data_IF_251208487684
#
_entry.id   IF_251208487684
#
_cell.length_a   1.000
_cell.length_b   1.000
_cell.length_c   1.000
_cell.angle_alpha   90.00
_cell.angle_beta   90.00
_cell.angle_gamma   90.00
#
_symmetry.space_group_name_H-M   'P 1'
#
loop_
_entity.id
_entity.type
_entity.pdbx_description
1 polymer ?
#
# COMPACT_ATOMS: atom_id res chain seq x y z
N UNK A 1 6.55 17.84 6.21
CA UNK A 1 5.98 16.90 6.96
C UNK A 1 4.98 16.36 5.65
N UNK A 2 5.16 15.09 5.68
CA UNK A 2 4.52 14.20 4.91
C UNK A 2 2.74 14.13 5.47
N UNK A 3 2.06 13.97 4.42
CA UNK A 3 0.61 14.39 4.83
C UNK A 3 0.42 12.70 4.95
N UNK A 4 -1.08 12.21 5.45
CA UNK A 4 -1.25 10.82 5.63
C UNK A 4 -1.38 9.90 4.39
N UNK A 5 -1.59 10.93 3.28
CA UNK A 5 -1.86 10.34 2.14
C UNK A 5 -0.26 10.10 1.22
N UNK A 6 0.69 10.72 2.23
CA UNK A 6 1.89 10.35 1.29
C UNK A 6 2.28 9.42 2.11
N UNK A 7 2.05 9.22 3.47
CA UNK A 7 2.68 8.01 4.00
C UNK A 7 2.24 6.96 3.31
N UNK A 8 0.68 6.94 3.19
CA UNK A 8 0.28 5.77 2.33
C UNK A 8 0.83 5.25 0.94
N UNK A 9 1.00 6.21 0.49
CA UNK A 9 1.73 6.15 -0.66
C UNK A 9 3.01 5.49 -0.71
N UNK A 10 4.02 5.92 0.42
CA UNK A 10 5.19 5.30 0.18
C UNK A 10 5.32 4.39 0.65
N UNK A 11 4.47 3.54 1.86
CA UNK A 11 4.23 2.02 2.21
C UNK A 11 3.63 1.67 1.38
N UNK A 12 2.58 2.02 0.48
CA UNK A 12 2.40 1.30 -0.74
C UNK A 12 3.86 0.79 -1.77
N UNK A 13 3.73 2.21 -1.96
CA UNK A 13 5.63 1.61 -2.77
C UNK A 13 6.70 0.59 -2.76
N UNK A 14 6.80 0.76 -0.73
CA UNK A 14 7.79 -0.11 -0.38
C UNK A 14 7.52 -1.83 -0.57
N UNK A 15 5.94 -1.76 -0.23
CA UNK A 15 5.39 -3.29 0.07
C UNK A 15 5.74 -4.00 -1.57
N UNK A 16 5.31 -2.84 -2.86
CA UNK A 16 5.28 -3.23 -4.12
C UNK A 16 6.22 -3.86 -4.68
N UNK A 17 7.65 -2.97 -4.10
CA UNK A 17 8.99 -3.23 -4.34
C UNK A 17 9.22 -4.41 -4.14
N UNK A 18 8.83 -4.62 -2.42
CA UNK A 18 9.41 -6.03 -2.12
C UNK A 18 8.67 -6.86 -3.31
N UNK A 19 7.53 -6.56 -3.53
CA UNK A 19 6.70 -7.96 -4.45
C UNK A 19 7.52 -8.30 -5.72
N UNK A 20 7.70 -7.24 -5.95
CA UNK A 20 8.86 -7.15 -7.43
C UNK A 20 9.77 -7.63 -7.55
N UNK A 21 10.55 -7.65 -6.31
CA UNK A 21 11.57 -7.90 -6.40
C UNK A 21 11.84 -9.81 -5.80
N UNK A 22 10.04 -10.45 -5.50
CA UNK A 22 9.81 -11.80 -5.25
C UNK A 22 9.35 -12.29 -6.76
N UNK A 23 9.18 -11.20 -7.61
CA UNK A 23 8.67 -11.76 -8.84
C UNK A 23 7.24 -12.01 -9.03
N UNK A 24 6.24 -11.58 -7.89
CA UNK A 24 5.04 -11.62 -7.73
C UNK A 24 4.11 -10.88 -8.61
N UNK A 25 4.83 -9.78 -8.87
CA UNK A 25 3.65 -8.51 -9.76
C UNK A 25 4.58 -8.70 -11.42
N UNK A 26 3.58 -9.03 -12.08
CA UNK A 26 4.71 -8.68 -13.63
C UNK A 26 3.84 -7.41 -14.06
N UNK A 27 4.49 -6.62 -14.87
CA UNK A 27 4.52 -5.48 -15.47
C UNK A 27 2.95 -5.00 -15.86
N UNK A 28 1.88 -6.10 -16.69
CA UNK A 28 0.69 -5.87 -16.85
C UNK A 28 -0.32 -6.27 -15.90
N UNK A 29 0.16 -6.06 -14.76
CA UNK A 29 -1.37 -6.21 -13.75
C UNK A 29 -0.65 -5.51 -12.28
N UNK A 30 0.45 -4.83 -12.91
CA UNK A 30 1.35 -3.59 -11.63
C UNK A 30 0.04 -2.56 -11.55
N UNK A 31 -0.73 -1.96 -12.05
CA UNK A 31 -1.79 -0.97 -11.56
C UNK A 31 -2.91 -1.41 -11.42
N UNK A 32 -3.02 -2.35 -11.13
CA UNK A 32 -4.47 -2.82 -10.62
C UNK A 32 -3.41 -3.80 -8.94
N UNK A 33 -2.54 -4.16 -9.21
CA UNK A 33 -2.06 -4.29 -7.84
C UNK A 33 -1.52 -3.44 -7.11
N UNK A 34 -1.25 -2.38 -7.57
CA UNK A 34 -1.05 -0.71 -6.72
C UNK A 34 -2.15 -0.57 -6.17
N UNK A 35 -3.08 -0.46 -7.25
CA UNK A 35 -4.20 0.01 -6.27
C UNK A 35 -5.06 -0.95 -5.36
N UNK A 36 -5.02 -1.91 -5.29
CA UNK A 36 -5.11 -2.88 -4.41
C UNK A 36 -4.62 -2.91 -2.96
N UNK A 37 -3.06 -2.73 -3.60
CA UNK A 37 -2.38 -2.86 -1.88
C UNK A 37 -2.55 -1.36 -1.65
N UNK A 38 -2.62 -0.12 -2.73
CA UNK A 38 -3.01 0.88 -1.38
C UNK A 38 -3.95 1.44 -1.09
N UNK A 39 -5.24 0.46 -1.46
CA UNK A 39 -6.58 1.03 -0.95
C UNK A 39 -6.71 -0.13 0.55
N UNK A 40 -5.65 -1.20 0.15
CA UNK A 40 -5.74 -2.20 1.57
C UNK A 40 -5.03 -1.17 2.62
N UNK A 41 -3.88 -0.92 2.71
CA UNK A 41 -3.11 -0.07 3.36
C UNK A 41 -3.69 1.51 3.89
N UNK A 42 -4.51 2.23 2.85
CA UNK A 42 -5.42 3.24 3.05
C UNK A 42 -6.45 2.74 4.22
N UNK A 43 -7.17 1.65 3.79
CA UNK A 43 -8.29 1.44 4.52
C UNK A 43 -7.58 0.80 5.97
N UNK A 44 -6.53 0.50 6.35
CA UNK A 44 -6.08 -0.33 7.65
C UNK A 44 -5.65 1.47 8.23
N UNK A 45 -5.09 2.33 7.65
CA UNK A 45 -4.47 3.51 8.26
C UNK A 45 -5.76 4.14 8.91
N UNK A 46 -6.76 4.51 8.04
CA UNK A 46 -7.70 5.17 7.86
C UNK A 46 -8.78 4.60 8.76
N UNK A 47 -9.43 3.55 8.82
CA UNK A 47 -10.02 3.04 9.68
C UNK A 47 -9.77 3.13 10.36
N UNK A 48 -10.12 3.45 11.86
CA UNK A 48 -9.67 3.84 12.99
C UNK A 48 -9.86 2.26 13.56
N UNK A 49 -8.73 1.81 13.95
CA UNK A 49 -9.12 0.80 15.04
C UNK A 49 -9.60 0.59 16.20
N UNK A 50 -9.93 0.04 17.03
CA UNK A 50 -10.82 0.47 18.13
C UNK A 50 -9.66 0.79 19.25
N UNK A 51 -9.16 1.07 19.65
CA UNK A 51 -8.68 0.97 20.27
C UNK A 51 -7.71 0.27 20.77
N UNK A 52 -8.09 0.08 21.11
CA UNK A 52 -7.27 -0.02 20.94
C UNK A 52 -6.82 -0.79 20.77
N UNK A 53 -6.40 -0.37 20.96
CA UNK A 53 -5.78 -1.06 20.82
C UNK A 53 -5.54 -0.73 20.82
#
# INVERSE_FOLDING_TARGET
>A
MASMDEQILRTTKEIVVKFIEGGRISPAGFPETFKSIYAAVEDTVKSKPPEKQ
#
